data_IF_222375191147
#
_entry.id   IF_222375191147
#
_cell.length_a   1.000
_cell.length_b   1.000
_cell.length_c   1.000
_cell.angle_alpha   90.00
_cell.angle_beta   90.00
_cell.angle_gamma   90.00
#
_symmetry.space_group_name_H-M   'P 1'
#
loop_
_entity.id
_entity.type
_entity.pdbx_description
1 polymer ?
#
# COMPACT_ATOMS: atom_id res chain seq x y z
N UNK A 1 -54.66 26.97 4.80
CA UNK A 1 -53.57 27.05 4.46
C UNK A 1 -52.72 26.58 5.86
N UNK A 2 -52.84 26.89 6.97
CA UNK A 2 -52.58 25.98 8.04
C UNK A 2 -51.89 24.77 8.02
N UNK A 3 -52.75 23.64 7.34
CA UNK A 3 -52.99 21.97 7.30
C UNK A 3 -51.52 21.68 6.01
N UNK A 4 -51.06 22.85 5.32
CA UNK A 4 -50.24 22.64 4.45
C UNK A 4 -48.87 22.70 4.96
N UNK A 5 -49.02 23.57 6.03
CA UNK A 5 -47.53 24.29 6.61
C UNK A 5 -46.87 22.70 7.57
N UNK A 6 -47.66 22.18 8.19
CA UNK A 6 -47.69 20.48 9.12
C UNK A 6 -47.30 19.60 7.90
N UNK A 7 -47.55 19.36 6.75
CA UNK A 7 -47.11 18.83 6.00
C UNK A 7 -45.63 18.39 5.83
N UNK A 8 -45.31 19.77 5.57
CA UNK A 8 -44.20 20.54 5.15
C UNK A 8 -42.48 20.32 5.94
N UNK A 9 -43.24 20.40 7.37
CA UNK A 9 -42.68 20.17 8.50
C UNK A 9 -42.25 18.55 8.80
N UNK A 10 -43.33 17.81 8.27
CA UNK A 10 -43.14 16.17 8.60
C UNK A 10 -41.72 15.51 7.45
N UNK A 11 -42.25 16.31 6.09
CA UNK A 11 -41.01 15.96 5.21
C UNK A 11 -39.37 16.45 5.25
N UNK A 12 -39.28 17.30 5.84
CA UNK A 12 -38.03 18.55 6.15
C UNK A 12 -37.53 17.14 7.70
N UNK A 13 -38.04 16.74 8.09
CA UNK A 13 -37.61 15.99 9.28
C UNK A 13 -37.31 14.25 9.23
N UNK A 14 -37.41 14.18 7.31
CA UNK A 14 -36.81 13.16 6.92
C UNK A 14 -35.70 12.59 6.27
N UNK A 15 -35.24 13.90 6.37
CA UNK A 15 -33.71 14.29 5.77
C UNK A 15 -32.76 14.38 5.80
N UNK A 16 -33.10 13.81 8.31
CA UNK A 16 -31.92 14.58 8.69
C UNK A 16 -31.57 12.72 9.09
N UNK A 17 -31.76 11.70 8.55
CA UNK A 17 -31.35 10.53 8.66
C UNK A 17 -30.93 10.07 7.37
N UNK A 18 -30.20 10.72 6.83
CA UNK A 18 -28.94 10.29 6.20
C UNK A 18 -27.70 9.41 6.99
N UNK A 19 -28.27 8.62 7.17
CA UNK A 19 -27.02 7.68 8.07
C UNK A 19 -25.83 7.05 6.21
N UNK A 20 -24.89 7.98 6.57
CA UNK A 20 -23.84 7.50 6.01
C UNK A 20 -24.03 5.78 6.96
N UNK A 21 -23.61 4.95 5.96
CA UNK A 21 -23.33 3.94 6.28
C UNK A 21 -21.95 3.93 6.89
N UNK A 22 -21.96 3.80 7.88
CA UNK A 22 -20.65 3.64 8.44
C UNK A 22 -20.27 2.01 7.47
N UNK A 23 -19.15 2.06 6.96
CA UNK A 23 -18.28 1.04 6.33
C UNK A 23 -17.95 0.46 7.66
N UNK A 24 -18.60 -0.96 7.59
CA UNK A 24 -17.98 -2.01 8.91
C UNK A 24 -16.88 -1.53 8.44
N UNK A 25 -15.35 -0.90 9.02
CA UNK A 25 -14.55 -0.94 8.88
C UNK A 25 -13.40 -2.52 9.18
N UNK A 26 -13.74 -3.09 8.27
CA UNK A 26 -12.61 -4.45 7.78
C UNK A 26 -11.68 -4.67 8.64
N UNK A 27 -11.13 -5.58 9.55
CA UNK A 27 -10.28 -5.89 10.57
C UNK A 27 -9.82 -7.40 10.01
N UNK A 28 -8.62 -7.60 11.25
CA UNK A 28 -8.39 -8.75 11.66
C UNK A 28 -7.99 -9.30 13.07
N UNK A 29 -8.35 -10.01 13.57
CA UNK A 29 -7.57 -10.46 14.99
C UNK A 29 -6.07 -9.81 15.44
N UNK A 30 -5.53 -9.86 14.39
CA UNK A 30 -3.84 -9.91 14.12
C UNK A 30 -3.48 -8.12 14.23
N UNK A 31 -4.84 -7.46 13.47
CA UNK A 31 -4.71 -6.39 13.31
C UNK A 31 -5.09 -4.96 15.11
N UNK A 32 -6.13 -5.80 15.13
CA UNK A 32 -7.05 -5.63 16.57
C UNK A 32 -5.97 -5.17 17.54
N UNK A 33 -5.22 -5.99 17.51
CA UNK A 33 -3.74 -6.44 18.77
C UNK A 33 -2.75 -5.97 18.61
N UNK A 34 -2.64 -4.96 17.32
CA UNK A 34 -1.22 -4.18 17.09
C UNK A 34 -1.28 -2.59 16.52
N UNK A 35 -2.63 -2.28 15.87
CA UNK A 35 -3.13 -1.10 15.71
C UNK A 35 -4.57 -0.91 16.79
N UNK A 36 -4.62 0.64 16.91
CA UNK A 36 -5.72 1.13 17.63
C UNK A 36 -6.94 1.14 16.62
N UNK A 37 -8.42 1.99 16.59
CA UNK A 37 -9.10 1.87 15.53
C UNK A 37 -9.53 2.61 14.82
N UNK A 38 -8.47 4.22 14.83
CA UNK A 38 -7.69 5.55 14.24
C UNK A 38 -7.09 4.55 12.89
N UNK A 39 -6.33 3.99 13.36
CA UNK A 39 -5.04 3.55 12.54
C UNK A 39 -5.77 2.37 11.49
N UNK A 40 -6.42 1.51 12.44
CA UNK A 40 -7.32 0.42 11.50
C UNK A 40 -7.88 1.06 10.30
N UNK A 41 -8.62 2.42 10.70
CA UNK A 41 -9.28 2.93 9.55
C UNK A 41 -8.56 3.69 8.34
N UNK A 42 -7.19 4.53 8.76
CA UNK A 42 -6.09 4.86 8.09
C UNK A 42 -5.67 3.53 7.39
N UNK A 43 -5.26 2.02 8.03
CA UNK A 43 -4.96 0.97 7.02
C UNK A 43 -6.04 0.80 6.03
N UNK A 44 -7.63 0.47 6.02
CA UNK A 44 -8.54 0.36 5.42
C UNK A 44 -8.69 1.66 3.98
N UNK A 45 -8.15 2.66 4.38
CA UNK A 45 -8.24 3.68 3.42
C UNK A 45 -6.19 3.52 2.45
N UNK A 46 -5.72 2.84 3.14
CA UNK A 46 -4.15 2.32 2.30
C UNK A 46 -4.43 1.15 1.17
N UNK A 47 -5.35 0.43 2.15
CA UNK A 47 -5.77 -1.13 1.06
C UNK A 47 -6.89 -0.59 -0.29
N UNK A 48 -7.36 0.38 0.51
CA UNK A 48 -8.50 0.59 -1.01
C UNK A 48 -8.19 1.56 -1.88
N UNK A 49 -6.49 2.22 -1.47
CA UNK A 49 -6.14 3.23 -2.73
C UNK A 49 -5.78 2.00 -3.41
N UNK A 50 -4.99 0.66 -2.92
CA UNK A 50 -4.15 -0.13 -3.86
C UNK A 50 -5.27 -0.99 -4.67
N UNK A 51 -6.29 -1.23 -3.82
CA UNK A 51 -7.58 -1.94 -4.38
C UNK A 51 -7.79 -1.69 -5.70
N UNK A 52 -8.05 -0.35 -5.83
CA UNK A 52 -8.77 0.68 -6.62
C UNK A 52 -7.63 0.99 -8.21
N UNK A 53 -6.52 1.20 -7.57
CA UNK A 53 -5.36 0.79 -8.38
C UNK A 53 -5.20 -0.42 -9.02
N UNK A 54 -5.01 -1.64 -8.41
CA UNK A 54 -5.33 -3.13 -9.03
C UNK A 54 -6.69 -3.31 -9.90
N UNK A 55 -7.77 -2.80 -9.49
CA UNK A 55 -8.80 -2.72 -10.38
C UNK A 55 -8.72 -2.15 -11.64
N UNK A 56 -8.36 -0.88 -11.41
CA UNK A 56 -7.93 -0.04 -12.80
C UNK A 56 -7.17 -0.59 -14.06
N UNK A 57 -5.90 -0.89 -13.32
CA UNK A 57 -4.76 -1.66 -14.16
C UNK A 57 -5.09 -3.14 -14.85
N UNK A 58 -5.99 -3.92 -13.94
CA UNK A 58 -6.36 -5.21 -14.73
C UNK A 58 -7.81 -4.43 -15.46
N UNK A 59 -8.46 -3.75 -15.18
CA UNK A 59 -9.58 -4.04 -15.89
C UNK A 59 -10.88 -4.63 -15.12
N UNK A 60 -10.48 -4.78 -13.96
CA UNK A 60 -11.41 -5.79 -13.30
C UNK A 60 -12.06 -5.10 -11.92
N UNK A 61 -13.57 -5.28 -11.63
CA UNK A 61 -14.25 -4.69 -10.66
C UNK A 61 -14.44 -5.67 -9.83
N UNK A 62 -13.65 -7.07 -9.91
CA UNK A 62 -14.15 -7.41 -9.04
C UNK A 62 -12.37 -7.55 -8.24
N UNK A 63 -12.15 -7.42 -7.12
CA UNK A 63 -10.78 -7.54 -6.38
C UNK A 63 -10.23 -8.88 -6.35
N UNK A 64 -10.76 -9.85 -6.12
CA UNK A 64 -9.76 -11.02 -6.10
C UNK A 64 -9.50 -11.56 -7.82
N UNK A 65 -10.36 -10.83 -8.43
CA UNK A 65 -10.32 -10.92 -9.78
C UNK A 65 -8.79 -10.34 -9.98
N UNK A 66 -9.01 -9.03 -9.62
CA UNK A 66 -7.56 -7.89 -10.11
C UNK A 66 -6.56 -8.38 -9.50
N UNK A 67 -6.59 -8.98 -8.23
CA UNK A 67 -5.46 -9.91 -7.25
C UNK A 67 -4.59 -10.81 -8.27
N UNK A 68 -5.13 -11.43 -8.74
CA UNK A 68 -5.10 -12.51 -9.51
C UNK A 68 -4.27 -12.57 -11.15
N UNK A 69 -5.01 -11.33 -11.32
CA UNK A 69 -4.61 -10.85 -12.87
C UNK A 69 -3.50 -10.42 -12.75
N UNK A 70 -2.76 -9.21 -11.66
CA UNK A 70 -2.21 -8.48 -11.59
C UNK A 70 -0.70 -9.69 -11.16
N UNK A 71 -1.18 -10.21 -9.73
CA UNK A 71 0.02 -11.01 -9.71
C UNK A 71 0.64 -12.24 -10.62
N UNK A 72 -0.40 -13.00 -12.08
CA UNK A 72 0.08 -13.66 -13.47
C UNK A 72 1.05 -12.44 -14.10
N UNK A 73 0.46 -11.21 -13.96
CA UNK A 73 1.47 -10.18 -14.73
C UNK A 73 2.68 -9.95 -14.35
N UNK A 74 2.56 -9.86 -12.99
CA UNK A 74 3.78 -9.10 -12.24
C UNK A 74 4.85 -10.56 -11.36
N UNK A 75 4.71 -12.00 -11.33
CA UNK A 75 4.87 -12.77 -10.76
C UNK A 75 6.61 -13.14 -11.44
N UNK A 76 6.18 -13.26 -13.00
CA UNK A 76 7.38 -13.69 -14.05
C UNK A 76 7.86 -11.94 -14.48
N UNK A 77 7.22 -10.72 -14.21
CA UNK A 77 7.85 -10.00 -15.14
C UNK A 77 9.48 -9.19 -14.55
N UNK A 78 10.38 -9.14 -15.56
CA UNK A 78 11.78 -8.67 -14.90
C UNK A 78 11.60 -7.18 -14.08
N UNK A 79 10.12 -6.21 -14.61
CA UNK A 79 10.55 -5.40 -13.22
C UNK A 79 8.95 -5.08 -13.03
N UNK A 80 8.73 -5.01 -11.87
CA UNK A 80 7.50 -4.41 -11.06
C UNK A 80 6.71 -3.41 -12.05
N UNK A 81 5.19 -3.56 -12.51
CA UNK A 81 4.84 -2.70 -13.24
C UNK A 81 3.85 -1.69 -11.85
N UNK A 82 3.91 -0.77 -11.76
CA UNK A 82 3.54 0.67 -10.70
C UNK A 82 3.33 1.38 -11.67
N UNK A 83 2.62 1.25 -12.88
CA UNK A 83 2.14 2.33 -14.11
C UNK A 83 1.17 3.08 -13.70
N UNK A 84 0.58 2.74 -12.91
CA UNK A 84 -1.13 3.28 -12.42
C UNK A 84 -0.59 3.87 -11.00
N UNK A 85 0.46 4.31 -10.55
CA UNK A 85 0.94 4.84 -9.43
C UNK A 85 1.75 5.94 -10.09
N UNK A 86 0.90 7.31 -9.84
CA UNK A 86 1.91 8.60 -9.66
C UNK A 86 2.23 9.04 -8.96
N UNK A 87 3.28 10.27 -8.65
CA UNK A 87 3.79 10.71 -7.55
C UNK A 87 2.23 11.84 -6.46
N UNK A 88 1.11 12.11 -7.35
CA UNK A 88 0.36 13.09 -7.08
C UNK A 88 -0.43 12.21 -6.00
N UNK A 89 -0.86 10.93 -6.78
CA UNK A 89 -2.00 10.05 -6.06
C UNK A 89 -0.94 9.39 -4.70
N UNK A 90 -0.14 9.00 -4.51
CA UNK A 90 0.36 8.47 -3.44
C UNK A 90 0.76 9.73 -2.75
N UNK A 91 1.24 10.82 -2.74
CA UNK A 91 1.52 12.19 -1.78
C UNK A 91 -0.33 12.25 -1.48
N UNK A 92 -1.39 12.29 -1.64
CA UNK A 92 -2.78 12.54 -1.53
C UNK A 92 -3.08 11.08 -0.73
N UNK A 93 -2.36 10.00 -0.80
CA UNK A 93 -2.79 9.18 0.19
C UNK A 93 -2.30 9.31 1.77
N UNK A 94 -0.85 9.73 1.31
CA UNK A 94 -0.40 9.99 2.76
C UNK A 94 -0.48 11.43 3.66
N UNK A 95 -1.40 12.10 2.63
CA UNK A 95 -1.89 13.44 3.46
C UNK A 95 -3.54 12.97 3.92
N UNK A 96 -3.98 11.73 3.28
CA UNK A 96 -5.34 11.66 4.03
C UNK A 96 -5.23 10.57 5.15
N UNK A 97 -4.13 9.66 5.51
CA UNK A 97 -4.08 9.16 6.80
C UNK A 97 -3.40 9.84 7.76
N UNK A 98 -3.48 9.36 9.20
CA UNK A 98 -2.50 10.53 10.05
C UNK A 98 -1.36 10.34 9.99
N UNK A 99 -0.89 11.25 10.55
CA UNK A 99 0.46 10.88 10.79
C UNK A 99 1.10 10.29 11.78
N UNK A 100 1.10 9.77 12.53
CA UNK A 100 1.03 8.77 13.53
C UNK A 100 0.54 7.15 12.93
N UNK A 101 -0.30 7.01 12.15
CA UNK A 101 -0.27 6.05 11.45
C UNK A 101 0.70 5.71 10.01
N UNK A 102 0.95 6.99 9.50
CA UNK A 102 2.17 6.64 8.77
C UNK A 102 3.42 6.42 9.12
N UNK A 103 4.23 6.75 10.25
CA UNK A 103 5.29 6.96 11.04
C UNK A 103 5.36 5.32 11.80
N UNK A 104 4.04 4.84 12.22
CA UNK A 104 4.04 3.30 12.79
C UNK A 104 3.86 2.14 11.37
N UNK A 105 4.04 2.92 9.99
CA UNK A 105 3.97 2.12 8.85
C UNK A 105 5.43 2.10 8.33
N UNK A 106 5.58 3.39 7.91
CA UNK A 106 6.74 4.12 6.79
C UNK A 106 7.51 5.10 7.68
N UNK A 107 8.84 5.01 7.28
CA UNK A 107 9.65 6.01 7.85
C UNK A 107 10.59 6.25 6.09
N UNK A 108 11.35 8.10 6.06
CA UNK A 108 11.99 8.64 4.93
C UNK A 108 13.63 8.20 5.76
N UNK A 109 14.67 7.67 4.77
CA UNK A 109 15.47 7.43 4.80
C UNK A 109 16.41 8.64 4.31
N UNK A 110 17.52 9.14 4.54
CA UNK A 110 18.06 10.60 3.83
C UNK A 110 19.48 9.67 3.10
N UNK A 111 20.06 9.32 2.16
CA UNK A 111 20.97 9.48 1.64
C UNK A 111 22.21 10.46 0.23
N UNK A 112 22.74 10.47 0.34
CA UNK A 112 23.40 11.72 -0.73
C UNK A 112 23.73 11.10 -2.02
N UNK A 113 22.95 11.21 -3.08
CA UNK A 113 23.30 10.56 -4.08
C UNK A 113 24.87 11.46 -5.01
N UNK A 114 25.52 11.35 -5.32
CA UNK A 114 26.85 11.45 -6.16
C UNK A 114 26.82 12.08 -7.67
N UNK A 115 25.96 11.30 -8.24
CA UNK A 115 25.31 11.77 -9.41
C UNK A 115 24.46 13.00 -9.53
N UNK A 116 23.66 13.42 -9.15
CA UNK A 116 23.46 14.87 -8.61
C UNK A 116 24.09 16.07 -7.78
N UNK A 117 25.06 15.25 -6.78
CA UNK A 117 25.92 15.98 -5.63
C UNK A 117 24.55 16.91 -4.78
N UNK A 118 23.35 15.73 -4.42
CA UNK A 118 22.43 16.28 -3.70
C UNK A 118 21.93 15.28 -2.84
N UNK A 119 21.42 15.73 -1.34
CA UNK A 119 20.62 14.47 -0.65
C UNK A 119 19.44 13.74 -1.53
N UNK A 120 18.79 12.70 -1.57
CA UNK A 120 17.98 12.30 -1.94
C UNK A 120 17.05 11.67 -0.52
N UNK A 121 15.83 11.48 -0.93
CA UNK A 121 14.98 10.75 0.11
C UNK A 121 14.36 9.46 -0.27
N UNK A 122 14.70 8.22 0.27
CA UNK A 122 14.14 6.79 0.19
C UNK A 122 12.89 6.95 1.26
N UNK A 123 11.60 5.96 1.01
CA UNK A 123 10.67 5.91 1.31
C UNK A 123 10.85 4.16 1.84
N UNK A 124 11.02 4.19 3.07
CA UNK A 124 11.61 2.64 3.88
C UNK A 124 9.91 2.19 4.70
N UNK A 125 9.91 0.74 5.22
CA UNK A 125 9.46 0.22 6.22
C UNK A 125 9.69 0.63 7.57
N UNK A 126 8.71 1.48 8.75
CA UNK A 126 9.35 1.80 9.22
C UNK A 126 10.23 0.26 10.41
N UNK A 127 10.91 -0.40 11.54
CA UNK A 127 11.64 -1.55 10.94
C UNK A 127 11.03 -1.87 12.47
N UNK A 128 11.42 -1.08 13.23
CA UNK A 128 11.24 -0.64 14.68
C UNK A 128 9.40 -0.49 14.98
N UNK A 129 8.62 -0.85 14.52
CA UNK A 129 7.30 -0.35 14.42
C UNK A 129 6.47 -0.96 14.25
N UNK A 130 4.81 -0.76 14.76
CA UNK A 130 4.10 -1.53 14.23
C UNK A 130 3.86 -2.32 13.32
N UNK A 131 4.28 -1.73 12.32
CA UNK A 131 3.92 -2.77 10.91
C UNK A 131 4.66 -3.80 11.42
N UNK A 132 5.99 -3.50 11.52
CA UNK A 132 7.53 -4.91 11.08
C UNK A 132 6.68 -5.77 13.08
N UNK A 133 5.82 -5.13 13.88
CA UNK A 133 5.45 -6.14 14.95
C UNK A 133 4.28 -7.33 14.12
N UNK A 134 3.27 -6.50 12.95
CA UNK A 134 2.27 -7.23 12.47
C UNK A 134 2.19 -7.85 11.74
N UNK A 135 3.98 -8.07 11.05
CA UNK A 135 4.32 -8.67 9.81
C UNK A 135 4.78 -10.29 10.39
N UNK A 136 5.32 -9.47 11.79
CA UNK A 136 6.22 -10.85 12.96
C UNK A 136 4.60 -11.42 13.22
N UNK A 137 3.97 -11.19 14.03
CA UNK A 137 2.36 -11.53 14.33
C UNK A 137 1.96 -12.38 13.67
N UNK A 138 1.41 -11.81 12.01
CA UNK A 138 0.86 -12.41 11.07
C UNK A 138 1.76 -13.74 10.96
N UNK A 139 3.16 -13.60 11.13
CA UNK A 139 4.13 -14.45 10.48
C UNK A 139 3.94 -16.37 11.09
N UNK A 140 4.02 -16.14 12.48
CA UNK A 140 3.47 -16.99 13.79
C UNK A 140 2.85 -17.73 13.17
N UNK A 141 1.80 -17.65 12.17
CA UNK A 141 0.34 -18.61 11.74
C UNK A 141 1.03 -18.82 10.15
N UNK A 142 1.63 -17.64 9.28
CA UNK A 142 1.98 -17.54 7.90
C UNK A 142 3.57 -17.92 7.77
N UNK A 143 4.06 -19.04 7.35
CA UNK A 143 5.64 -19.13 6.95
C UNK A 143 5.78 -18.47 6.02
N UNK A 144 4.94 -17.87 4.82
CA UNK A 144 5.66 -16.98 4.24
C UNK A 144 5.81 -15.32 4.84
N UNK A 145 4.57 -15.33 5.33
CA UNK A 145 5.09 -13.70 6.24
C UNK A 145 6.19 -13.98 6.93
N UNK A 146 6.24 -14.65 7.86
CA UNK A 146 7.78 -15.17 8.83
C UNK A 146 8.43 -14.57 7.81
N UNK A 147 8.94 -15.37 6.79
CA UNK A 147 9.93 -15.48 5.35
C UNK A 147 10.55 -13.92 5.44
N UNK A 148 9.11 -13.09 4.77
CA UNK A 148 8.71 -11.70 4.70
C UNK A 148 9.71 -10.65 5.11
N UNK A 149 9.11 -10.82 6.68
CA UNK A 149 9.49 -10.02 7.69
C UNK A 149 11.33 -10.57 8.33
N UNK A 150 11.83 -11.98 8.22
CA UNK A 150 12.76 -12.39 7.99
C UNK A 150 13.86 -11.20 6.87
N UNK A 151 13.17 -11.40 5.29
CA UNK A 151 14.16 -10.62 4.81
C UNK A 151 13.97 -9.20 4.76
N UNK A 152 12.88 -8.24 5.02
CA UNK A 152 13.40 -6.89 5.16
C UNK A 152 13.96 -6.68 6.59
N UNK A 153 13.86 -7.16 7.55
CA UNK A 153 15.05 -7.51 8.61
C UNK A 153 16.46 -7.35 7.96
N UNK A 154 16.67 -8.43 7.40
CA UNK A 154 18.26 -8.45 7.11
C UNK A 154 18.43 -7.58 6.57
N UNK A 155 17.69 -7.44 5.15
CA UNK A 155 17.86 -5.93 3.93
C UNK A 155 17.84 -4.90 4.24
N UNK A 156 17.19 -4.36 5.49
CA UNK A 156 17.07 -3.26 5.39
C UNK A 156 16.00 -2.39 4.45
N UNK A 157 15.21 -3.16 3.60
CA UNK A 157 14.49 -2.75 2.68
C UNK A 157 13.34 -3.75 1.86
N UNK A 158 12.09 -3.19 1.25
CA UNK A 158 11.46 -4.34 1.08
C UNK A 158 11.49 -4.26 -0.91
N UNK A 159 11.81 -5.33 -1.32
CA UNK A 159 12.17 -5.40 -2.92
C UNK A 159 10.61 -5.93 -3.25
N UNK A 160 10.75 -6.01 -4.75
CA UNK A 160 9.55 -6.70 -5.28
C UNK A 160 9.54 -8.41 -5.67
N UNK A 161 10.74 -8.74 -5.31
CA UNK A 161 10.61 -9.99 -5.09
C UNK A 161 9.91 -10.57 -3.58
N UNK A 162 9.88 -9.77 -2.53
CA UNK A 162 8.95 -9.89 -1.55
C UNK A 162 7.66 -10.08 -1.79
N UNK A 163 7.57 -9.17 -2.83
CA UNK A 163 5.77 -9.03 -2.84
C UNK A 163 5.16 -10.42 -3.71
N UNK A 164 6.29 -11.17 -4.54
CA UNK A 164 6.11 -12.54 -5.63
C UNK A 164 5.83 -13.25 -4.31
N UNK A 165 6.42 -13.34 -3.60
CA UNK A 165 6.24 -14.13 -2.17
C UNK A 165 4.73 -13.99 -1.45
N UNK A 166 4.52 -13.16 -1.28
CA UNK A 166 2.76 -13.32 -1.19
C UNK A 166 1.66 -13.46 -2.57
N UNK A 167 2.09 -13.84 -3.42
CA UNK A 167 1.54 -14.09 -4.59
C UNK A 167 1.36 -15.56 -4.56
N UNK A 168 2.67 -16.55 -4.08
CA UNK A 168 2.99 -17.82 -4.25
C UNK A 168 2.75 -18.19 -3.16
N UNK A 169 2.07 -19.54 -3.31
CA UNK A 169 2.34 -20.57 -1.89
C UNK A 169 3.60 -21.53 -2.05
N UNK A 170 4.37 -21.53 -0.99
CA UNK A 170 5.40 -22.24 -0.45
C UNK A 170 5.19 -24.01 -1.07
N UNK A 171 6.13 -24.54 -1.84
CA UNK A 171 5.48 -25.77 -2.42
C UNK A 171 6.56 -26.43 -0.42
N UNK A 172 5.97 -28.24 -0.90
CA UNK A 172 7.07 -28.65 0.05
C UNK A 172 8.87 -28.28 0.25
N UNK A 173 9.08 -27.72 -0.61
CA UNK A 173 10.46 -27.69 -0.08
C UNK A 173 10.84 -26.19 0.23
N UNK A 174 9.72 -25.26 0.33
CA UNK A 174 9.53 -24.03 0.91
C UNK A 174 10.24 -22.87 -0.06
N UNK A 175 10.36 -23.28 -1.74
CA UNK A 175 10.45 -22.32 -2.79
C UNK A 175 9.05 -22.20 -3.09
N UNK A 176 9.00 -20.46 -3.77
CA UNK A 176 7.98 -19.92 -4.52
C UNK A 176 6.93 -21.16 -5.81
N UNK A 177 6.19 -22.33 -5.08
CA UNK A 177 5.16 -23.02 -5.78
C UNK A 177 4.00 -22.39 -6.34
N UNK A 178 2.76 -22.53 -6.33
CA UNK A 178 1.41 -22.30 -7.33
C UNK A 178 1.15 -20.71 -6.70
N UNK A 179 0.09 -19.96 -7.37
CA UNK A 179 -0.56 -19.04 -7.33
C UNK A 179 -1.39 -19.28 -5.67
N UNK A 180 -1.42 -17.76 -4.60
CA UNK A 180 -1.91 -18.73 -3.54
C UNK A 180 -3.07 -18.63 -3.53
N UNK A 181 -4.04 -19.40 -3.02
CA UNK A 181 -4.99 -19.57 -2.78
C UNK A 181 -5.52 -18.47 -1.53
N UNK A 182 -4.90 -18.00 -1.01
CA UNK A 182 -5.05 -16.85 0.03
C UNK A 182 -5.21 -15.40 -0.43
N UNK A 183 -4.53 -15.01 -1.87
CA UNK A 183 -4.51 -13.97 -2.20
C UNK A 183 -5.24 -12.76 -2.05
N UNK A 184 -6.53 -12.86 -1.55
CA UNK A 184 -7.56 -11.92 -1.16
C UNK A 184 -7.92 -12.01 0.23
N UNK A 185 -6.98 -12.77 0.92
CA UNK A 185 -7.09 -12.49 2.55
C UNK A 185 -6.84 -11.03 2.99
N UNK A 186 -7.24 -10.38 3.85
CA UNK A 186 -6.86 -9.01 4.35
C UNK A 186 -6.41 -8.71 4.98
N UNK A 187 -5.33 -9.42 5.89
CA UNK A 187 -3.98 -9.58 5.84
C UNK A 187 -3.22 -9.81 4.86
N UNK A 188 -3.12 -10.35 4.11
CA UNK A 188 -2.38 -10.46 2.63
C UNK A 188 -2.32 -8.90 1.72
N UNK A 189 -3.47 -8.47 1.62
CA UNK A 189 -3.97 -6.99 1.06
C UNK A 189 -3.28 -6.37 1.71
N UNK A 190 -3.26 -5.73 2.65
CA UNK A 190 -2.58 -4.97 3.67
C UNK A 190 -1.03 -5.02 3.17
N UNK A 191 -0.28 -5.85 3.85
CA UNK A 191 0.82 -6.08 3.86
C UNK A 191 1.39 -5.79 2.21
N UNK A 192 0.60 -6.54 1.19
CA UNK A 192 0.89 -6.16 -0.64
C UNK A 192 0.64 -4.72 -0.82
N UNK A 193 -0.03 -3.99 -0.03
CA UNK A 193 -0.59 -2.46 -0.38
C UNK A 193 0.76 -1.54 -0.06
N UNK A 194 0.98 -2.11 1.15
CA UNK A 194 2.08 -1.21 1.81
C UNK A 194 3.60 -1.55 0.76
N UNK A 195 4.01 -2.77 0.65
CA UNK A 195 4.78 -2.89 -0.41
C UNK A 195 5.06 -2.49 -1.49
N UNK A 196 3.58 -2.37 -2.27
CA UNK A 196 3.29 -1.77 -3.74
C UNK A 196 3.84 -0.50 -3.48
N UNK A 197 3.11 0.12 -2.87
CA UNK A 197 3.09 1.27 -2.51
C UNK A 197 4.59 2.15 -2.01
N UNK A 198 5.58 1.68 -1.14
CA UNK A 198 6.49 1.47 -1.12
C UNK A 198 7.76 1.45 -2.57
N UNK A 199 7.46 0.29 -2.88
CA UNK A 199 8.16 0.42 -4.17
C UNK A 199 7.74 1.42 -5.40
N UNK A 200 6.62 1.66 -5.32
CA UNK A 200 6.15 2.76 -6.41
C UNK A 200 6.55 3.95 -6.04
N UNK A 201 6.37 4.32 -5.13
CA UNK A 201 7.11 5.63 -4.29
C UNK A 201 8.62 5.74 -4.80
N UNK A 202 9.52 5.01 -4.58
CA UNK A 202 10.55 4.64 -4.62
C UNK A 202 11.14 4.70 -5.95
N UNK A 203 10.28 3.71 -6.87
CA UNK A 203 10.49 4.43 -8.62
C UNK A 203 10.24 5.43 -8.87
N UNK A 204 9.03 6.19 -8.53
CA UNK A 204 8.76 7.74 -9.08
C UNK A 204 10.15 8.46 -8.11
N UNK A 205 10.57 8.85 -6.85
CA UNK A 205 11.54 9.87 -6.47
C UNK A 205 12.87 9.23 -7.89
N UNK A 206 13.13 7.49 -7.93
CA UNK A 206 14.57 7.69 -8.87
C UNK A 206 14.19 8.13 -10.14
N UNK A 207 12.79 8.12 -10.85
CA UNK A 207 12.17 8.72 -11.95
C UNK A 207 13.00 10.61 -11.87
N UNK A 208 12.46 10.99 -11.12
CA UNK A 208 12.74 12.61 -10.74
C UNK A 208 14.12 12.45 -10.82
N UNK A 209 15.12 11.86 -9.86
CA UNK A 209 16.44 12.02 -9.89
C UNK A 209 16.94 12.17 -11.14
N UNK A 210 16.36 10.81 -11.50
CA UNK A 210 17.24 10.69 -12.84
C UNK A 210 17.08 11.73 -13.95
N UNK A 211 15.85 12.49 -14.26
CA UNK A 211 15.31 14.00 -14.82
C UNK A 211 16.15 14.69 -14.51
N UNK A 212 16.67 15.07 -13.21
CA UNK A 212 17.53 16.59 -12.64
C UNK A 212 18.73 15.62 -13.17
N UNK A 213 19.22 14.88 -13.16
CA UNK A 213 20.72 14.54 -13.60
C UNK A 213 21.04 14.92 -15.15
N UNK A 214 20.13 14.04 -15.74
CA UNK A 214 19.53 15.11 -17.32
C UNK A 214 19.59 16.24 -17.55
N UNK A 215 19.23 16.87 -16.93
CA UNK A 215 19.48 18.73 -17.05
C UNK A 215 20.56 19.29 -16.61
N UNK A 216 21.15 18.83 -15.71
CA UNK A 216 22.73 18.93 -15.48
C UNK A 216 23.48 18.74 -16.25
N UNK A 217 23.63 17.28 -16.92
CA UNK A 217 24.36 17.28 -18.14
C UNK A 217 23.92 18.27 -19.32
N UNK A 218 22.71 18.14 -19.66
CA UNK A 218 22.51 19.32 -20.40
C UNK A 218 22.94 20.29 -20.55
N UNK A 219 23.06 21.18 -19.00
CA UNK A 219 23.48 22.65 -18.58
C UNK A 219 25.06 22.73 -18.74
N UNK A 220 25.78 21.25 -18.64
CA UNK A 220 27.23 21.37 -18.99
C UNK A 220 27.65 21.20 -20.34
N UNK A 221 26.95 20.45 -20.91
CA UNK A 221 27.07 20.14 -22.43
C UNK A 221 27.14 21.34 -23.37
N UNK A 222 26.35 22.50 -22.91
CA UNK A 222 26.05 23.27 -23.43
C UNK A 222 26.77 24.68 -23.28
N UNK A 223 28.01 24.89 -22.78
CA UNK A 223 29.02 25.72 -22.15
C UNK A 223 29.78 24.98 -22.58
#
# INVERSE_FOLDING_TARGET
>A
MKKITILLSIISCVFIFSCEKKSEIQTTPELQQIFNDTEIGDIGKIISFYEEHLKKQTNSNQIDSAFHKFAKENVNAMSYDVSGFDDESIQRLYKNIDQETYDEIWEESKGFNYEINDSITIQNIAYEKKFMNYLKLVGEKEPKIQYVHNQIKTLGMVQGILIRTLYQDFDDEGRNGKFSTKIGDYNNRFIAAVFTITIADNIIRQRMIRKQQLKIEQSESGN
#
